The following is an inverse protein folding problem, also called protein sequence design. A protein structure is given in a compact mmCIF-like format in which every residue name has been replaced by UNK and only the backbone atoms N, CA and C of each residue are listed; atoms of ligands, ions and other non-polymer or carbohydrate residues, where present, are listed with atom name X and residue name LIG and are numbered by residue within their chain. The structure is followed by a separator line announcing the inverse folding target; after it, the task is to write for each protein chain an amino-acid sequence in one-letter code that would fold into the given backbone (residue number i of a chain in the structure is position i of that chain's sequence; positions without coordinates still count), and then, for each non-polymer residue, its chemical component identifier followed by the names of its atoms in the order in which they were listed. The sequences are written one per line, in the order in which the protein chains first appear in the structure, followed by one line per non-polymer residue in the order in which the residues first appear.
data_IF_098490521158
#
_entry.id   IF_098490521158
#
_cell.length_a   1.000
_cell.length_b   1.000
_cell.length_c   1.000
_cell.angle_alpha   90.00
_cell.angle_beta   90.00
_cell.angle_gamma   90.00
#
_symmetry.space_group_name_H-M   'P 1'
#
loop_
_entity.id
_entity.type
_entity.pdbx_description
1 polymer ?
#
# COMPACT_ATOMS: atom_id res chain seq x y z
N UNK A 1 -48.44 33.28 -5.11
CA UNK A 1 -47.18 33.72 -4.33
C UNK A 1 -46.67 32.43 -3.42
N UNK A 2 -45.69 32.86 -3.30
CA UNK A 2 -44.80 31.90 -2.21
C UNK A 2 -44.36 30.77 -2.45
N UNK A 3 -42.69 30.66 -2.87
CA UNK A 3 -41.87 29.66 -2.90
C UNK A 3 -41.50 28.93 -1.55
N UNK A 4 -40.82 27.61 -1.30
CA UNK A 4 -39.87 27.62 -0.49
C UNK A 4 -40.58 25.31 -0.13
N UNK A 5 -39.40 24.67 -0.21
CA UNK A 5 -38.36 24.98 -0.29
C UNK A 5 -37.49 23.66 -0.09
N UNK A 6 -36.65 23.34 -0.88
CA UNK A 6 -35.96 21.79 -1.64
C UNK A 6 -34.95 21.65 -0.41
N UNK A 7 -35.33 20.29 0.23
CA UNK A 7 -34.34 19.50 1.41
C UNK A 7 -32.93 19.56 0.18
N UNK A 8 -31.80 20.29 1.03
CA UNK A 8 -30.86 20.14 0.38
C UNK A 8 -29.84 18.38 1.08
N UNK A 9 -30.12 17.29 0.43
CA UNK A 9 -29.01 16.86 1.21
C UNK A 9 -27.91 16.82 1.33
N UNK A 10 -27.57 17.01 2.09
CA UNK A 10 -25.30 16.79 2.67
C UNK A 10 -24.98 15.21 2.29
N UNK A 11 -24.23 16.07 1.16
CA UNK A 11 -23.26 15.42 0.26
C UNK A 11 -22.06 14.80 1.62
N UNK A 12 -21.52 13.65 2.10
CA UNK A 12 -20.43 13.20 2.54
C UNK A 12 -19.39 13.97 1.71
N UNK A 13 -18.09 14.51 2.28
CA UNK A 13 -16.90 14.85 1.69
C UNK A 13 -15.83 13.94 2.06
N UNK A 14 -15.82 13.28 0.30
CA UNK A 14 -14.90 12.29 0.25
C UNK A 14 -13.21 13.03 0.02
N UNK A 15 -12.21 12.66 0.86
CA UNK A 15 -11.06 13.62 0.29
C UNK A 15 -10.62 13.11 -1.43
N UNK A 16 -10.60 14.07 -2.09
CA UNK A 16 -9.76 14.04 -3.19
C UNK A 16 -8.51 13.67 -3.09
N UNK A 17 -7.89 12.77 -3.88
CA UNK A 17 -6.76 12.29 -4.09
C UNK A 17 -6.59 13.27 -5.19
N UNK A 18 -6.19 14.42 -5.29
CA UNK A 18 -5.51 15.39 -6.33
C UNK A 18 -4.40 15.37 -5.87
N UNK A 19 -3.53 15.52 -7.31
CA UNK A 19 -1.77 15.46 -7.50
C UNK A 19 -1.49 16.81 -7.47
N UNK A 20 -0.57 17.40 -6.93
CA UNK A 20 -0.03 18.80 -7.13
C UNK A 20 0.33 19.56 -5.44
N UNK A 21 1.79 18.78 -4.64
CA UNK A 21 2.34 19.82 -4.07
C UNK A 21 3.80 20.40 -4.25
N UNK A 22 3.77 21.54 -5.17
CA UNK A 22 5.17 21.96 -5.60
C UNK A 22 4.76 23.35 -5.32
N UNK A 23 4.63 24.28 -4.91
CA UNK A 23 6.21 25.16 -5.42
C UNK A 23 6.47 25.86 -3.98
N UNK A 24 8.02 26.57 -3.63
CA UNK A 24 8.12 27.63 -2.76
C UNK A 24 8.20 29.08 -3.85
N UNK A 25 7.82 29.98 -3.27
CA UNK A 25 8.28 31.39 -3.35
C UNK A 25 8.63 32.28 -4.55
N UNK A 26 8.11 33.20 -4.82
CA UNK A 26 8.85 34.76 -5.20
C UNK A 26 8.68 34.85 -6.42
N UNK A 27 7.49 36.21 -6.51
CA UNK A 27 7.76 37.35 -7.52
C UNK A 27 7.84 37.62 -8.78
N UNK A 28 6.81 37.96 -9.70
CA UNK A 28 6.54 39.35 -10.61
C UNK A 28 6.79 39.08 -11.93
N UNK A 29 6.12 40.30 -12.67
CA UNK A 29 5.25 40.82 -12.86
C UNK A 29 4.22 40.26 -14.64
N UNK A 30 3.52 40.88 -14.89
CA UNK A 30 2.60 40.86 -15.99
C UNK A 30 2.99 41.93 -16.81
N UNK A 31 2.82 41.74 -17.76
CA UNK A 31 1.45 42.54 -18.56
C UNK A 31 0.84 42.13 -19.53
N UNK A 32 -0.38 42.02 -19.78
CA UNK A 32 -0.93 42.89 -20.53
C UNK A 32 -1.42 42.45 -22.27
N UNK A 33 -2.95 42.06 -22.80
CA UNK A 33 -3.26 41.43 -24.22
C UNK A 33 -3.02 42.36 -25.38
N UNK A 34 -3.17 42.01 -26.27
CA UNK A 34 -3.76 43.02 -27.68
C UNK A 34 -3.16 42.65 -28.67
N UNK A 35 -4.31 42.55 -29.92
CA UNK A 35 -4.31 42.78 -31.46
C UNK A 35 -3.22 42.13 -32.04
N UNK A 36 -3.45 41.42 -33.15
CA UNK A 36 -4.42 41.40 -34.02
C UNK A 36 -4.04 41.76 -35.17
N UNK A 37 -3.63 41.63 -36.99
CA UNK A 37 -3.73 41.64 -38.08
C UNK A 37 -3.45 40.23 -38.72
N UNK A 38 -4.51 40.74 -40.15
CA UNK A 38 -4.49 39.28 -41.07
C UNK A 38 -3.01 39.42 -42.21
N UNK A 39 -3.25 38.21 -42.69
CA UNK A 39 -3.00 38.12 -44.33
C UNK A 39 -1.65 38.73 -45.08
N UNK A 40 -0.62 37.93 -45.52
CA UNK A 40 -0.93 38.29 -47.00
C UNK A 40 -0.44 36.48 -47.94
N UNK A 41 -1.27 36.91 -48.81
CA UNK A 41 -1.11 35.65 -49.73
C UNK A 41 0.27 35.99 -50.93
N UNK A 42 1.21 35.63 -51.34
CA UNK A 42 1.32 35.22 -53.13
C UNK A 42 1.79 33.88 -53.19
N UNK A 43 1.34 33.58 -54.28
CA UNK A 43 1.59 32.47 -55.28
C UNK A 43 2.60 32.18 -56.07
N UNK A 44 2.83 30.74 -56.73
CA UNK A 44 4.31 30.54 -57.25
C UNK A 44 3.96 31.42 -58.55
N UNK A 45 4.67 30.84 -59.74
CA UNK A 45 5.58 29.50 -59.84
C UNK A 45 6.60 29.65 -60.93
N UNK A 46 7.54 28.50 -60.94
CA UNK A 46 8.44 27.89 -61.91
C UNK A 46 9.82 27.24 -61.92
N UNK A 47 10.42 27.05 -62.15
CA UNK A 47 11.19 25.48 -62.36
C UNK A 47 12.55 25.47 -63.23
N UNK A 48 13.50 24.82 -62.20
CA UNK A 48 14.57 24.23 -62.73
C UNK A 48 15.21 23.45 -61.83
N UNK A 49 15.24 21.91 -61.86
CA UNK A 49 16.05 21.13 -61.65
C UNK A 49 17.86 21.07 -62.51
N UNK A 50 18.62 20.96 -61.22
CA UNK A 50 20.11 19.95 -61.23
C UNK A 50 20.84 19.68 -60.22
N UNK A 51 21.12 18.31 -60.21
CA UNK A 51 21.38 17.44 -59.55
C UNK A 51 22.59 17.44 -59.10
N UNK A 52 23.16 17.06 -57.65
CA UNK A 52 24.77 16.78 -56.94
C UNK A 52 25.08 18.39 -56.30
N UNK A 53 25.98 17.77 -55.81
CA UNK A 53 26.61 16.57 -54.60
C UNK A 53 26.68 17.11 -53.09
N UNK A 54 26.31 16.18 -52.51
CA UNK A 54 27.43 15.83 -50.80
C UNK A 54 27.72 17.26 -49.96
N UNK A 55 26.62 16.87 -49.39
CA UNK A 55 27.39 17.43 -47.81
C UNK A 55 26.70 16.41 -46.63
N UNK A 56 27.66 15.49 -46.66
CA UNK A 56 27.64 14.55 -45.49
C UNK A 56 27.84 15.67 -43.75
N UNK A 57 26.65 15.55 -43.59
CA UNK A 57 26.25 15.65 -41.60
C UNK A 57 25.95 14.33 -41.51
N UNK A 58 26.87 13.41 -41.57
CA UNK A 58 26.26 12.35 -40.61
C UNK A 58 25.73 12.39 -39.64
N UNK A 59 24.24 12.44 -39.19
CA UNK A 59 23.63 12.02 -37.77
C UNK A 59 24.21 10.51 -37.72
N UNK A 60 25.34 10.33 -36.73
CA UNK A 60 25.74 8.91 -36.46
C UNK A 60 24.11 8.43 -35.69
N UNK A 61 23.87 7.65 -36.21
CA UNK A 61 23.23 6.51 -36.68
C UNK A 61 23.91 5.20 -35.15
N UNK A 62 23.46 5.29 -34.01
CA UNK A 62 24.23 4.48 -33.26
C UNK A 62 24.09 3.34 -33.83
N UNK A 63 25.43 2.18 -33.56
CA UNK A 63 25.29 1.12 -34.97
C UNK A 63 24.18 0.07 -34.19
N UNK A 64 23.42 -0.27 -34.62
CA UNK A 64 22.45 -1.43 -34.56
C UNK A 64 22.25 -1.76 -33.11
N UNK A 65 21.67 -0.82 -32.32
CA UNK A 65 21.09 -0.69 -30.95
C UNK A 65 19.86 -0.59 -30.67
N UNK A 66 18.62 -0.72 -29.90
CA UNK A 66 17.32 -1.26 -30.07
C UNK A 66 16.99 0.74 -29.32
N UNK A 67 16.62 1.56 -30.23
CA UNK A 67 16.41 3.07 -29.39
C UNK A 67 15.22 3.26 -28.03
N UNK A 68 15.43 4.38 -27.20
CA UNK A 68 14.92 4.22 -25.99
C UNK A 68 13.15 4.40 -26.43
N UNK A 69 13.00 4.75 -27.62
CA UNK A 69 11.40 4.22 -28.04
C UNK A 69 10.93 3.08 -28.19
N UNK A 70 12.08 2.04 -29.00
CA UNK A 70 11.42 0.59 -29.27
C UNK A 70 11.60 0.08 -28.23
N UNK A 71 12.61 0.26 -27.21
CA UNK A 71 12.62 -0.73 -25.88
C UNK A 71 11.37 -0.04 -24.72
N UNK A 72 11.15 1.09 -24.76
CA UNK A 72 10.32 1.27 -24.17
C UNK A 72 8.62 1.13 -24.58
N UNK A 73 8.33 0.80 -25.65
CA UNK A 73 7.35 0.88 -26.92
C UNK A 73 7.40 -0.73 -26.42
N UNK A 74 8.14 -1.45 -26.75
CA UNK A 74 8.14 -3.12 -26.64
C UNK A 74 7.72 -3.67 -25.05
N UNK A 75 8.19 -3.12 -24.18
CA UNK A 75 7.84 -3.00 -22.62
C UNK A 75 6.06 -3.03 -22.44
N UNK A 76 6.02 -1.75 -22.87
CA UNK A 76 4.58 -1.10 -22.82
C UNK A 76 3.65 -2.00 -23.38
N UNK A 77 4.04 -3.07 -25.06
CA UNK A 77 3.15 -3.81 -25.50
C UNK A 77 2.78 -4.78 -24.91
N UNK A 78 3.78 -5.22 -24.02
CA UNK A 78 3.73 -6.68 -23.49
C UNK A 78 2.65 -6.31 -22.53
N UNK A 79 2.99 -5.27 -21.33
CA UNK A 79 2.46 -5.17 -20.15
C UNK A 79 1.03 -4.73 -20.97
N UNK A 80 0.76 -4.00 -21.90
CA UNK A 80 -0.68 -4.19 -22.53
C UNK A 80 -1.36 -5.16 -22.77
N UNK A 81 -0.77 -5.95 -23.36
CA UNK A 81 -0.97 -7.26 -23.85
C UNK A 81 -1.64 -8.54 -22.29
N UNK A 82 -0.74 -8.45 -21.26
CA UNK A 82 -0.92 -9.26 -20.02
C UNK A 82 -2.54 -8.41 -19.52
N UNK A 83 -2.86 -7.14 -19.56
CA UNK A 83 -3.27 -6.20 -19.03
C UNK A 83 -5.06 -6.74 -19.78
N UNK A 84 -5.07 -6.39 -21.38
CA UNK A 84 -5.78 -7.63 -22.00
C UNK A 84 -5.99 -8.66 -21.84
N UNK A 85 -5.35 -9.74 -21.49
CA UNK A 85 -5.24 -11.03 -21.03
C UNK A 85 -5.78 -11.03 -20.29
N UNK A 86 -5.70 -10.68 -19.02
CA UNK A 86 -6.26 -10.92 -17.00
C UNK A 86 -7.74 -9.94 -17.62
N UNK A 87 -8.03 -8.88 -18.35
CA UNK A 87 -9.36 -8.27 -18.59
C UNK A 87 -10.03 -10.11 -19.27
N UNK A 88 -9.51 -10.27 -20.23
CA UNK A 88 -9.95 -11.50 -21.03
C UNK A 88 -10.29 -12.83 -19.90
N UNK A 89 -9.84 -13.16 -19.09
CA UNK A 89 -9.73 -13.71 -18.22
C UNK A 89 -10.98 -13.98 -17.18
N UNK A 90 -10.76 -12.42 -16.68
CA UNK A 90 -11.30 -11.72 -15.64
C UNK A 90 -13.28 -12.16 -16.52
N UNK A 91 -13.64 -11.69 -17.83
CA UNK A 91 -14.80 -12.53 -18.45
C UNK A 91 -15.26 -13.95 -18.02
N UNK A 92 -14.14 -14.64 -18.65
CA UNK A 92 -14.10 -15.75 -18.43
C UNK A 92 -14.50 -16.61 -17.32
N UNK A 93 -13.93 -15.95 -16.58
CA UNK A 93 -13.55 -16.76 -14.97
C UNK A 93 -15.07 -16.94 -14.63
N UNK A 94 -16.28 -16.32 -15.02
CA UNK A 94 -18.02 -16.21 -14.91
C UNK A 94 -18.26 -16.82 -13.38
N UNK A 95 -18.65 -17.79 -12.97
CA UNK A 95 -18.98 -17.94 -11.47
C UNK A 95 -17.70 -18.60 -10.76
N UNK A 96 -16.25 -18.85 -11.17
CA UNK A 96 -15.14 -18.91 -10.34
C UNK A 96 -14.87 -17.66 -9.52
N UNK A 97 -14.76 -17.55 -8.01
CA UNK A 97 -14.32 -16.78 -7.49
C UNK A 97 -12.98 -16.67 -7.14
N UNK A 98 -12.01 -17.42 -7.28
CA UNK A 98 -10.46 -17.35 -7.50
C UNK A 98 -10.16 -17.40 -8.92
N UNK A 99 -10.56 -18.02 -9.59
CA UNK A 99 -10.20 -17.41 -11.50
C UNK A 99 -10.56 -15.89 -11.47
N UNK A 100 -11.76 -15.30 -10.89
CA UNK A 100 -11.89 -13.74 -11.23
C UNK A 100 -10.90 -12.69 -10.45
N UNK A 101 -10.53 -13.24 -8.82
CA UNK A 101 -9.93 -12.65 -7.83
C UNK A 101 -8.20 -12.67 -8.79
N UNK A 102 -7.54 -13.48 -8.81
CA UNK A 102 -6.51 -13.78 -9.46
C UNK A 102 -6.73 -13.24 -10.54
N UNK A 103 -7.29 -12.93 -11.76
CA UNK A 103 -7.41 -12.21 -12.77
C UNK A 103 -7.49 -10.58 -12.60
N UNK A 104 -8.37 -10.34 -11.77
CA UNK A 104 -8.38 -8.99 -11.42
C UNK A 104 -6.75 -8.56 -10.58
N UNK A 105 -6.54 -9.50 -9.80
CA UNK A 105 -4.61 -9.08 -9.22
C UNK A 105 -3.93 -9.11 -10.09
N UNK A 106 -3.81 -9.86 -11.46
CA UNK A 106 -3.13 -9.62 -12.80
C UNK A 106 -3.41 -8.58 -13.27
N UNK A 107 -4.60 -8.25 -13.32
CA UNK A 107 -4.86 -6.63 -14.13
C UNK A 107 -4.45 -5.73 -13.47
N UNK A 108 -4.47 -5.89 -12.07
CA UNK A 108 -3.98 -4.35 -11.26
C UNK A 108 -2.16 -4.64 -11.48
N UNK A 109 -2.04 -5.83 -11.29
CA UNK A 109 -0.17 -5.98 -11.43
C UNK A 109 0.11 -5.24 -12.90
N UNK A 110 -0.62 -5.38 -13.92
CA UNK A 110 -0.60 -4.88 -15.25
C UNK A 110 -0.52 -3.12 -15.12
N UNK A 111 -1.89 -2.96 -15.35
CA UNK A 111 -2.47 -1.43 -14.70
C UNK A 111 -0.85 -0.45 -14.04
N UNK A 112 -0.91 -1.37 -12.81
CA UNK A 112 0.44 -0.79 -12.14
C UNK A 112 1.61 -0.25 -12.93
N UNK A 113 2.54 -1.15 -13.52
CA UNK A 113 3.39 -1.57 -13.95
C UNK A 113 3.22 -0.43 -15.07
N UNK A 114 2.38 -0.34 -15.98
CA UNK A 114 2.06 0.66 -17.12
C UNK A 114 2.29 1.92 -16.68
N UNK A 115 1.16 2.42 -15.59
CA UNK A 115 1.00 3.57 -14.58
C UNK A 115 2.77 3.96 -14.27
N UNK A 116 3.51 3.23 -14.11
CA UNK A 116 4.65 3.37 -13.08
C UNK A 116 5.81 3.63 -14.46
N UNK A 117 6.12 2.92 -15.42
CA UNK A 117 6.42 2.96 -16.48
C UNK A 117 5.93 4.25 -17.41
N UNK A 118 5.25 4.76 -17.37
CA UNK A 118 4.25 6.47 -17.85
C UNK A 118 4.94 7.44 -16.16
N UNK A 119 5.30 7.22 -15.44
CA UNK A 119 5.48 7.98 -14.30
C UNK A 119 7.39 8.36 -14.59
N UNK A 120 8.00 7.16 -14.49
CA UNK A 120 9.41 7.41 -14.64
C UNK A 120 9.71 7.43 -15.78
N UNK A 121 9.30 7.16 -16.98
CA UNK A 121 9.69 7.40 -18.49
C UNK A 121 9.03 8.42 -18.92
N UNK A 122 8.24 9.44 -18.17
CA UNK A 122 7.50 10.40 -18.85
C UNK A 122 8.11 11.46 -19.61
N UNK A 123 9.53 11.71 -19.67
CA UNK A 123 10.10 12.33 -20.72
C UNK A 123 10.04 11.76 -21.92
N UNK A 124 9.85 10.71 -22.45
CA UNK A 124 9.91 9.75 -23.44
C UNK A 124 8.61 9.77 -24.13
N UNK A 125 7.81 10.17 -23.59
CA UNK A 125 6.44 10.11 -23.54
C UNK A 125 5.75 11.11 -23.80
N UNK A 126 4.64 11.46 -25.11
CA UNK A 126 3.47 12.32 -24.96
C UNK A 126 3.06 13.04 -23.68
N UNK A 127 3.35 13.69 -23.12
CA UNK A 127 3.52 14.24 -21.54
C UNK A 127 2.01 13.93 -21.05
N UNK A 128 0.71 14.93 -22.04
CA UNK A 128 -0.28 15.51 -21.67
C UNK A 128 -1.15 13.72 -21.46
N UNK A 129 -0.81 13.22 -22.65
CA UNK A 129 -1.44 11.40 -22.73
C UNK A 129 -1.09 10.46 -21.68
N UNK A 130 0.18 11.02 -21.42
CA UNK A 130 0.99 9.86 -20.56
C UNK A 130 0.04 10.24 -19.19
N UNK A 131 0.11 11.34 -18.96
CA UNK A 131 -0.91 11.80 -17.41
C UNK A 131 -2.00 11.73 -17.04
N UNK A 132 -3.16 11.23 -18.43
CA UNK A 132 -4.38 11.36 -18.27
C UNK A 132 -4.43 9.74 -18.16
N UNK A 133 -3.60 9.07 -19.05
CA UNK A 133 -3.87 7.44 -18.70
C UNK A 133 -3.39 7.21 -17.15
N UNK A 134 -2.48 7.73 -16.87
CA UNK A 134 -2.10 7.24 -15.32
C UNK A 134 -3.05 7.54 -14.42
N UNK A 135 -3.80 8.52 -14.70
CA UNK A 135 -5.04 9.03 -13.75
C UNK A 135 -5.79 8.19 -13.89
N UNK A 136 -6.16 7.61 -15.38
CA UNK A 136 -7.29 6.21 -15.25
C UNK A 136 -6.66 5.21 -14.68
N UNK A 137 -5.63 4.32 -15.06
CA UNK A 137 -5.44 3.37 -14.37
C UNK A 137 -5.07 3.53 -12.85
N UNK A 138 -4.62 4.19 -12.86
CA UNK A 138 -4.56 4.77 -10.49
C UNK A 138 -6.07 4.62 -10.33
N UNK A 139 -7.16 5.02 -11.29
CA UNK A 139 -8.69 5.26 -10.93
C UNK A 139 -9.02 3.72 -10.58
N UNK A 140 -8.77 2.98 -11.88
CA UNK A 140 -8.92 1.76 -12.20
C UNK A 140 -8.43 0.63 -10.87
N UNK A 141 -7.15 0.67 -10.81
CA UNK A 141 -6.28 0.13 -9.57
C UNK A 141 -6.56 0.09 -8.44
N UNK A 142 -7.29 1.15 -8.10
CA UNK A 142 -7.89 2.01 -7.03
C UNK A 142 -9.14 1.43 -6.35
N UNK A 143 -9.88 1.63 -7.33
CA UNK A 143 -11.41 0.63 -6.96
C UNK A 143 -11.52 -0.96 -7.49
N UNK A 144 -10.06 -1.97 -7.61
CA UNK A 144 -10.37 -2.91 -7.21
C UNK A 144 -9.40 -3.00 -6.36
N UNK A 145 -8.10 -2.84 -6.28
CA UNK A 145 -7.82 -3.02 -5.02
C UNK A 145 -8.47 -2.94 -3.59
N UNK A 146 -9.78 -2.49 -3.19
CA UNK A 146 -10.48 -1.86 -1.85
C UNK A 146 -10.73 -3.38 -1.07
N UNK A 147 -11.47 -4.40 -2.02
CA UNK A 147 -12.41 -5.74 -1.90
C UNK A 147 -11.52 -6.34 -1.63
N UNK A 148 -10.27 -6.86 -1.91
CA UNK A 148 -9.20 -7.27 -1.86
C UNK A 148 -8.33 -6.51 -0.39
N UNK A 149 -8.26 -6.25 -0.47
CA UNK A 149 -7.24 -5.13 0.80
C UNK A 149 -8.05 -5.21 1.97
N UNK A 150 -10.06 -5.02 1.86
CA UNK A 150 -10.70 -5.58 2.83
C UNK A 150 -10.95 -7.03 3.50
N UNK A 151 -10.43 -7.86 2.39
CA UNK A 151 -10.50 -9.45 2.91
C UNK A 151 -8.97 -9.36 4.12
N UNK A 152 -7.88 -9.29 3.28
CA UNK A 152 -6.58 -9.49 3.63
C UNK A 152 -6.51 -8.64 5.45
N UNK A 153 -6.97 -7.85 5.17
CA UNK A 153 -7.15 -6.90 6.81
C UNK A 153 -8.38 -7.53 7.63
N UNK A 154 -9.19 -8.12 7.22
CA UNK A 154 -10.06 -8.80 8.19
C UNK A 154 -9.53 -10.35 8.53
N UNK A 155 -8.57 -10.70 7.36
CA UNK A 155 -7.87 -12.06 8.16
C UNK A 155 -6.67 -11.42 8.93
N UNK A 156 -6.14 -10.71 8.67
CA UNK A 156 -4.44 -10.49 9.40
C UNK A 156 -5.38 -10.18 11.08
N UNK A 157 -6.04 -9.20 11.16
CA UNK A 157 -7.03 -8.82 12.21
C UNK A 157 -7.78 -10.30 13.10
N UNK A 158 -8.01 -11.25 12.34
CA UNK A 158 -8.90 -12.50 13.06
C UNK A 158 -8.16 -13.17 13.28
N UNK A 159 -6.94 -13.34 12.65
CA UNK A 159 -5.46 -13.95 13.00
C UNK A 159 -5.05 -13.33 14.60
N UNK A 160 -4.67 -12.08 14.16
CA UNK A 160 -4.49 -11.48 15.55
C UNK A 160 -5.14 -11.76 16.99
N UNK A 161 -6.36 -11.98 16.53
CA UNK A 161 -7.38 -11.92 17.79
C UNK A 161 -7.21 -13.25 18.41
N UNK A 162 -7.13 -14.27 17.58
CA UNK A 162 -7.05 -15.59 17.75
C UNK A 162 -5.09 -15.62 18.81
N UNK A 163 -4.42 -14.84 18.09
CA UNK A 163 -3.05 -15.15 18.80
C UNK A 163 -2.96 -14.32 19.96
N UNK A 164 -3.96 -12.85 20.53
CA UNK A 164 -4.16 -12.17 21.72
C UNK A 164 -4.52 -13.17 22.46
N UNK A 165 -6.00 -14.05 22.42
CA UNK A 165 -6.76 -14.76 22.81
C UNK A 165 -5.90 -16.30 23.71
N UNK A 166 -5.31 -17.04 22.35
CA UNK A 166 -3.99 -18.01 22.68
C UNK A 166 -3.16 -18.07 23.76
N UNK A 167 -2.83 -16.40 23.57
CA UNK A 167 -2.04 -15.82 24.79
C UNK A 167 -2.17 -15.73 25.92
N UNK A 168 -3.65 -15.19 26.20
CA UNK A 168 -4.22 -15.20 27.65
C UNK A 168 -4.62 -16.55 28.51
N UNK A 169 -4.96 -17.62 26.91
CA UNK A 169 -5.19 -18.87 28.14
C UNK A 169 -3.99 -19.99 28.01
N UNK A 170 -3.03 -19.51 28.02
CA UNK A 170 -1.69 -19.96 28.41
C UNK A 170 -1.72 -19.90 30.36
N UNK A 171 -1.76 -20.81 31.44
CA UNK A 171 -1.82 -20.69 32.48
C UNK A 171 0.06 -19.96 32.39
N UNK A 172 0.29 -18.97 33.34
CA UNK A 172 1.46 -18.52 33.61
C UNK A 172 2.41 -20.13 34.22
N UNK A 173 3.53 -20.28 34.00
CA UNK A 173 4.50 -21.51 34.88
C UNK A 173 4.29 -20.16 36.01
N UNK A 174 4.13 -21.17 37.02
CA UNK A 174 4.03 -20.31 38.70
C UNK A 174 5.78 -20.07 38.70
N UNK A 175 6.14 -19.56 39.12
CA UNK A 175 7.16 -18.64 39.38
C UNK A 175 7.81 -19.91 40.23
N UNK A 176 9.03 -20.44 39.60
CA UNK A 176 9.95 -21.47 40.40
C UNK A 176 10.21 -20.88 41.71
N UNK A 177 9.59 -21.09 42.81
CA UNK A 177 10.08 -20.86 43.73
C UNK A 177 11.66 -21.60 44.15
N UNK A 178 12.41 -20.76 43.91
CA UNK A 178 13.80 -21.06 44.59
C UNK A 178 13.46 -21.31 46.07
N UNK A 179 13.04 -22.50 46.73
CA UNK A 179 13.21 -23.09 47.56
C UNK A 179 14.86 -23.58 48.05
N UNK A 180 15.72 -22.61 48.84
CA UNK A 180 16.73 -23.05 49.57
C UNK A 180 17.08 -24.12 49.96
N UNK A 181 16.91 -25.00 50.57
CA UNK A 181 17.38 -25.95 51.30
C UNK A 181 17.55 -25.61 52.83
N UNK A 182 16.88 -26.25 53.73
CA UNK A 182 17.23 -26.02 55.37
C UNK A 182 16.81 -27.11 56.50
N UNK A 183 17.20 -28.19 56.11
CA UNK A 183 16.75 -29.22 57.21
C UNK A 183 17.10 -29.02 58.58
N UNK A 184 16.44 -30.03 59.39
CA UNK A 184 16.59 -30.14 60.97
C UNK A 184 15.23 -30.93 61.09
N UNK A 185 15.20 -32.11 61.29
CA UNK A 185 15.06 -33.32 62.30
C UNK A 185 14.59 -32.77 63.85
N UNK A 186 13.43 -33.78 63.77
CA UNK A 186 13.13 -34.17 65.56
C UNK A 186 12.23 -34.15 66.43
N UNK A 187 11.43 -35.55 66.72
CA UNK A 187 10.28 -35.88 67.13
C UNK A 187 10.13 -35.57 68.39
N UNK A 188 8.43 -35.58 68.90
CA UNK A 188 8.10 -36.25 70.03
C UNK A 188 6.38 -36.91 69.77
N UNK A 189 6.64 -37.84 70.52
CA UNK A 189 4.77 -38.74 70.65
C UNK A 189 3.90 -38.34 71.31
N UNK A 190 2.71 -38.65 71.08
CA UNK A 190 1.66 -38.86 71.77
C UNK A 190 -0.10 -39.32 71.60
N UNK A 191 -0.31 -40.00 71.45
CA UNK A 191 -1.33 -40.83 71.92
C UNK A 191 -2.88 -40.39 72.31
N UNK A 192 -3.73 -40.68 72.45
CA UNK A 192 -4.32 -41.63 71.72
C UNK A 192 -6.45 -41.19 71.48
N UNK A 193 -7.24 -41.97 70.99
CA UNK A 193 -8.31 -41.77 69.96
C UNK A 193 -9.57 -41.67 71.27
N UNK A 194 -10.84 -41.20 70.71
CA UNK A 194 -11.71 -41.07 70.30
C UNK A 194 -13.13 -40.60 69.92
N UNK A 195 -13.99 -41.21 69.70
CA UNK A 195 -15.45 -41.18 68.53
C UNK A 195 -16.00 -39.80 69.29
N UNK A 196 -16.07 -39.19 67.96
CA UNK A 196 -17.43 -38.29 68.73
C UNK A 196 -18.40 -37.84 67.19
N UNK A 197 -19.85 -38.28 67.30
CA UNK A 197 -20.40 -37.50 65.80
C UNK A 197 -21.50 -36.17 66.18
N UNK A 198 -21.71 -35.82 64.84
CA UNK A 198 -22.57 -35.25 64.81
C UNK A 198 -22.63 -33.53 64.97
N UNK A 199 -23.12 -32.92 63.44
CA UNK A 199 -23.92 -31.82 63.08
C UNK A 199 -23.47 -30.15 63.21
N UNK A 200 -23.66 -29.52 62.44
CA UNK A 200 -23.71 -27.85 62.35
C UNK A 200 -23.31 -27.73 61.15
N UNK A 201 -23.43 -27.03 60.16
CA UNK A 201 -22.64 -26.35 59.19
C UNK A 201 -22.37 -24.73 60.23
N UNK A 202 -21.53 -24.04 59.68
CA UNK A 202 -22.56 -23.05 58.19
C UNK A 202 -21.27 -23.36 56.68
N UNK A 203 -22.68 -22.84 56.08
CA UNK A 203 -21.67 -22.87 54.51
C UNK A 203 -21.33 -21.91 54.47
N UNK A 204 -19.55 -22.92 53.79
CA UNK A 204 -18.74 -21.66 53.23
C UNK A 204 -19.16 -21.20 52.50
N UNK A 205 -19.33 -19.37 52.45
CA UNK A 205 -19.94 -18.79 51.60
C UNK A 205 -19.00 -19.16 50.28
N UNK A 206 -19.49 -19.06 48.73
CA UNK A 206 -18.29 -18.99 48.02
C UNK A 206 -17.65 -17.21 48.23
N UNK A 207 -16.63 -17.60 48.78
CA UNK A 207 -15.61 -15.91 48.62
C UNK A 207 -15.87 -15.69 47.43
N UNK A 208 -16.75 -14.71 47.01
CA UNK A 208 -16.90 -13.91 45.43
C UNK A 208 -15.64 -13.89 44.83
N UNK A 209 -15.19 -14.58 44.25
CA UNK A 209 -14.41 -14.98 43.45
C UNK A 209 -13.82 -13.68 42.60
N UNK A 210 -12.85 -13.07 42.26
CA UNK A 210 -12.46 -12.16 41.43
C UNK A 210 -13.04 -12.45 40.45
N UNK A 211 -13.70 -11.53 39.46
CA UNK A 211 -13.99 -11.20 38.11
C UNK A 211 -12.76 -12.13 37.46
N UNK A 212 -13.16 -13.38 36.70
CA UNK A 212 -12.29 -13.98 35.71
C UNK A 212 -12.06 -13.46 34.83
N UNK A 213 -10.83 -12.63 34.87
CA UNK A 213 -10.35 -11.58 34.02
C UNK A 213 -10.33 -12.15 32.70
N UNK A 214 -9.33 -13.25 32.18
CA UNK A 214 -9.37 -13.97 31.37
C UNK A 214 -10.89 -14.33 30.80
N UNK A 215 -11.41 -15.15 31.13
CA UNK A 215 -13.16 -14.95 30.21
C UNK A 215 -13.55 -13.75 30.19
N UNK A 216 -13.46 -12.45 30.47
CA UNK A 216 -13.85 -11.56 30.34
C UNK A 216 -13.13 -10.88 29.19
N UNK A 217 -12.12 -10.65 29.59
CA UNK A 217 -11.18 -10.66 28.07
C UNK A 217 -11.32 -11.07 26.90
N UNK A 218 -11.55 -12.88 27.19
CA UNK A 218 -11.95 -13.61 25.83
C UNK A 218 -13.08 -13.79 25.56
N UNK A 219 -14.25 -12.91 26.23
CA UNK A 219 -15.45 -12.83 25.82
C UNK A 219 -15.23 -11.39 25.01
N UNK A 220 -15.02 -10.36 25.79
CA UNK A 220 -14.66 -9.05 25.00
C UNK A 220 -13.46 -9.36 24.00
N UNK A 221 -12.54 -10.38 23.38
CA UNK A 221 -12.09 -10.83 22.13
C UNK A 221 -13.42 -11.38 21.06
N UNK A 222 -13.71 -12.06 21.57
CA UNK A 222 -14.96 -12.39 20.65
C UNK A 222 -15.79 -11.51 19.92
N UNK A 223 -16.03 -10.77 20.92
CA UNK A 223 -17.11 -9.91 20.80
C UNK A 223 -16.58 -8.63 19.93
N UNK A 224 -15.53 -8.34 20.03
CA UNK A 224 -14.41 -7.22 19.14
C UNK A 224 -14.34 -8.05 17.50
N UNK A 225 -14.04 -9.47 17.60
CA UNK A 225 -13.97 -10.72 16.41
C UNK A 225 -15.25 -10.06 15.70
N UNK A 226 -16.82 -10.43 16.34
CA UNK A 226 -17.69 -9.99 15.56
C UNK A 226 -17.89 -8.75 15.11
N UNK A 227 -17.83 -8.01 15.85
CA UNK A 227 -17.74 -6.55 15.22
C UNK A 227 -16.94 -5.93 14.36
N UNK A 228 -15.60 -6.61 13.87
CA UNK A 228 -14.65 -6.23 13.26
C UNK A 228 -14.74 -6.81 11.94
N UNK A 229 -15.28 -8.52 12.10
CA UNK A 229 -16.25 -9.29 10.93
C UNK A 229 -16.93 -8.49 9.94
N UNK A 230 -17.88 -8.31 10.91
CA UNK A 230 -19.18 -7.67 10.33
C UNK A 230 -18.69 -6.14 9.65
N UNK A 231 -18.19 -5.32 10.41
CA UNK A 231 -17.53 -4.28 9.76
C UNK A 231 -16.96 -4.42 8.41
N UNK A 232 -15.56 -5.26 8.33
CA UNK A 232 -15.09 -5.63 7.07
C UNK A 232 -16.09 -5.99 5.79
N UNK A 233 -16.61 -7.03 6.72
CA UNK A 233 -17.44 -8.08 5.82
C UNK A 233 -18.64 -7.01 5.15
N UNK A 234 -19.35 -6.29 5.21
CA UNK A 234 -20.07 -5.24 4.61
C UNK A 234 -19.41 -3.91 4.07
N UNK A 235 -17.86 -3.65 4.46
CA UNK A 235 -16.97 -3.07 3.79
C UNK A 235 -16.95 -3.65 2.15
N UNK A 236 -16.48 -5.00 2.41
CA UNK A 236 -16.02 -5.76 1.33
C UNK A 236 -17.20 -6.02 0.25
N UNK A 237 -18.37 -5.68 1.05
CA UNK A 237 -19.89 -5.79 -0.02
C UNK A 237 -20.11 -5.01 -0.62
N UNK A 238 -19.65 -3.73 -0.04
CA UNK A 238 -20.21 -2.49 -0.84
C UNK A 238 -18.55 -2.10 -2.15
N UNK A 239 -17.68 -2.34 -1.42
CA UNK A 239 -16.40 -2.33 -2.75
C UNK A 239 -16.27 -3.55 -3.43
N UNK A 240 -16.71 -4.38 -3.30
CA UNK A 240 -17.42 -5.22 -4.25
C UNK A 240 -18.29 -4.91 -5.68
N UNK A 241 -19.34 -4.49 -5.25
CA UNK A 241 -20.64 -3.53 -5.80
C UNK A 241 -19.74 -2.40 -6.62
N UNK A 242 -19.00 -1.90 -6.03
CA UNK A 242 -18.56 -0.40 -6.68
C UNK A 242 -17.38 -0.74 -7.48
N UNK A 243 -16.60 -1.72 -7.72
CA UNK A 243 -15.90 -2.65 -8.69
C UNK A 243 -16.50 -2.88 -9.47
N UNK A 244 -17.95 -3.92 -9.55
CA UNK A 244 -18.31 -4.45 -10.68
C UNK A 244 -19.06 -2.72 -11.42
N UNK A 245 -19.60 -1.78 -10.53
CA UNK A 245 -19.86 -0.69 -11.31
C UNK A 245 -18.96 -0.13 -11.89
N UNK A 246 -17.62 -0.10 -11.56
CA UNK A 246 -16.32 0.06 -12.15
C UNK A 246 -16.28 -0.04 -13.66
N UNK A 247 -16.36 -1.48 -13.55
CA UNK A 247 -16.05 -2.66 -14.56
C UNK A 247 -17.01 -2.43 -15.57
N UNK A 248 -18.37 -2.19 -15.36
CA UNK A 248 -19.48 -1.91 -16.26
C UNK A 248 -19.82 -0.09 -16.69
N UNK A 249 -18.73 0.68 -16.26
CA UNK A 249 -18.60 2.07 -16.81
C UNK A 249 -18.40 2.20 -17.70
N UNK A 250 -18.94 3.43 -18.92
CA UNK A 250 -18.13 3.53 -19.97
C UNK A 250 -16.64 4.28 -19.94
N UNK A 251 -16.53 4.99 -18.73
CA UNK A 251 -14.77 5.19 -18.39
C UNK A 251 -14.26 4.03 -18.28
N UNK A 252 -14.56 2.98 -17.81
CA UNK A 252 -13.70 1.82 -17.86
C UNK A 252 -13.54 1.22 -19.77
N UNK A 253 -14.46 1.17 -20.13
CA UNK A 253 -14.02 1.11 -21.92
C UNK A 253 -13.66 1.70 -22.01
N UNK A 254 -13.74 3.13 -21.98
CA UNK A 254 -12.69 4.43 -22.78
C UNK A 254 -11.38 3.66 -22.42
N UNK A 255 -11.02 3.43 -21.38
CA UNK A 255 -9.82 2.89 -20.45
C UNK A 255 -9.24 1.76 -21.10
N UNK A 256 -9.79 0.90 -21.29
CA UNK A 256 -9.41 -0.60 -22.03
C UNK A 256 -9.65 -0.65 -23.56
N UNK A 257 -10.10 0.36 -24.21
CA UNK A 257 -9.79 0.83 -25.69
C UNK A 257 -8.64 1.44 -26.07
N UNK A 258 -7.90 2.37 -24.82
CA UNK A 258 -6.99 3.07 -24.83
C UNK A 258 -5.55 2.15 -24.88
N UNK A 259 -5.88 0.87 -23.31
CA UNK A 259 -4.88 0.29 -23.57
C UNK A 259 -4.75 -0.61 -24.81
N UNK A 260 -5.97 -1.06 -25.24
CA UNK A 260 -5.69 -1.58 -27.18
C UNK A 260 -5.05 -1.12 -27.66
N UNK A 261 -5.48 0.79 -27.71
CA UNK A 261 -4.37 1.26 -28.77
C UNK A 261 -2.89 1.16 -28.17
N UNK A 262 -3.05 1.10 -27.06
CA UNK A 262 -0.94 0.98 -26.76
C UNK A 262 -0.91 -0.10 -26.81
N UNK A 263 -1.61 -1.14 -26.75
CA UNK A 263 -0.64 -2.68 -27.42
C UNK A 263 -0.06 -2.65 -28.68
N UNK A 264 -0.26 -1.52 -29.53
CA UNK A 264 0.36 -1.69 -31.06
C UNK A 264 0.81 -0.11 -30.98
N UNK A 265 0.73 1.14 -30.40
CA UNK A 265 1.02 2.32 -30.56
C UNK A 265 1.37 3.13 -29.69
N UNK A 266 2.15 3.42 -29.34
CA UNK A 266 3.07 3.98 -28.22
C UNK A 266 2.99 5.74 -28.85
N UNK A 267 2.15 6.58 -28.41
CA UNK A 267 2.58 8.02 -28.43
C UNK A 267 4.27 8.28 -27.40
N UNK A 268 5.20 8.03 -28.21
CA UNK A 268 6.67 8.31 -27.88
C UNK A 268 7.03 9.53 -28.16
N UNK A 269 7.75 10.88 -27.34
CA UNK A 269 8.48 11.94 -27.59
C UNK A 269 9.49 11.68 -29.09
N UNK A 270 9.72 12.48 -29.72
CA UNK A 270 10.69 12.50 -30.88
C UNK A 270 11.76 12.01 -30.55
N UNK A 271 12.21 12.26 -29.36
CA UNK A 271 13.55 12.38 -28.72
C UNK A 271 13.63 10.73 -28.26
N UNK A 272 12.56 10.25 -27.86
CA UNK A 272 12.52 8.44 -27.54
C UNK A 272 13.33 7.77 -28.94
N UNK A 273 12.85 8.44 -30.01
CA UNK A 273 13.48 7.93 -31.24
C UNK A 273 14.50 7.79 -31.53
N UNK A 274 15.53 8.60 -31.17
CA UNK A 274 17.26 9.07 -31.50
C UNK A 274 18.17 8.59 -30.61
N UNK A 275 17.28 8.43 -29.49
CA UNK A 275 18.42 8.29 -28.25
C UNK A 275 18.37 6.52 -28.35
N UNK A 276 19.61 6.25 -28.13
CA UNK A 276 20.30 4.93 -27.36
C UNK A 276 19.16 4.44 -26.37
N UNK A 277 18.46 3.42 -26.35
CA UNK A 277 17.88 2.48 -24.84
C UNK A 277 19.14 2.99 -23.95
N UNK A 278 20.37 2.28 -23.50
CA UNK A 278 21.39 2.70 -23.08
C UNK A 278 21.33 4.50 -22.04
N UNK A 279 21.40 4.80 -23.19
CA UNK A 279 21.58 6.31 -22.81
C UNK A 279 20.42 7.17 -22.04
N UNK A 280 19.11 7.03 -22.32
CA UNK A 280 17.99 7.86 -22.27
C UNK A 280 17.16 7.26 -20.93
N UNK A 281 16.93 5.80 -21.32
CA UNK A 281 16.50 4.84 -20.40
C UNK A 281 17.00 4.86 -18.79
N UNK A 282 18.51 4.28 -18.65
CA UNK A 282 19.51 4.03 -17.76
C UNK A 282 19.44 5.40 -16.89
N UNK A 283 19.44 6.65 -17.14
CA UNK A 283 19.47 8.14 -16.35
C UNK A 283 18.12 8.09 -15.53
N UNK A 284 17.05 8.00 -15.99
CA UNK A 284 15.47 8.19 -15.49
C UNK A 284 15.37 6.72 -14.61
N UNK A 285 16.34 5.62 -14.61
CA UNK A 285 16.15 4.65 -14.13
C UNK A 285 16.67 4.87 -12.83
N UNK A 286 17.81 5.20 -12.62
CA UNK A 286 18.88 6.13 -11.59
C UNK A 286 18.33 6.78 -11.00
N UNK A 287 17.50 8.07 -11.59
CA UNK A 287 16.92 9.26 -11.05
C UNK A 287 15.64 8.80 -10.09
N UNK A 288 15.23 8.11 -10.37
CA UNK A 288 13.91 7.11 -9.63
C UNK A 288 14.76 6.27 -8.20
N UNK A 289 15.85 5.67 -8.83
CA UNK A 289 16.33 5.09 -7.59
C UNK A 289 17.22 6.39 -6.38
N UNK A 290 17.16 7.56 -7.07
CA UNK A 290 18.15 8.25 -6.27
C UNK A 290 17.33 9.37 -5.34
N UNK A 291 15.76 9.24 -6.24
CA UNK A 291 15.08 9.74 -5.40
C UNK A 291 13.88 8.88 -4.35
N UNK A 292 14.30 7.80 -4.24
CA UNK A 292 14.28 6.49 -3.50
C UNK A 292 15.12 6.65 -2.04
N UNK A 293 15.96 6.57 -2.55
CA UNK A 293 17.68 6.82 -1.75
C UNK A 293 17.07 8.14 -0.87
N UNK A 294 17.28 9.19 -1.31
CA UNK A 294 16.68 10.59 -0.40
C UNK A 294 15.98 10.64 0.48
N UNK A 295 14.36 10.04 -0.15
CA UNK A 295 13.54 9.67 0.59
C UNK A 295 13.47 9.19 1.88
N UNK A 296 13.90 7.98 1.60
CA UNK A 296 14.76 6.37 2.91
C UNK A 296 15.84 7.55 3.64
N UNK A 297 16.79 8.70 3.04
CA UNK A 297 17.06 9.75 4.08
C UNK A 297 16.67 10.76 4.55
N UNK A 298 15.71 10.90 4.08
CA UNK A 298 14.70 11.97 4.95
C UNK A 298 13.73 11.39 5.51
N UNK A 299 13.56 10.10 6.57
CA UNK A 299 12.66 9.50 6.89
C UNK A 299 13.20 9.63 8.60
N UNK A 300 11.60 9.94 8.94
CA UNK A 300 11.95 10.49 10.70
C UNK A 300 12.66 9.57 11.46
N UNK A 301 13.59 10.14 12.65
CA UNK A 301 14.45 8.36 13.29
C UNK A 301 12.90 8.45 14.17
N UNK A 302 13.07 7.40 14.79
CA UNK A 302 12.11 7.04 15.60
C UNK A 302 11.88 7.81 17.05
N UNK A 303 10.89 8.64 17.07
CA UNK A 303 10.38 9.41 18.13
C UNK A 303 9.38 8.66 19.03
N UNK A 304 10.16 8.72 20.25
CA UNK A 304 9.23 8.11 21.34
C UNK A 304 8.35 9.26 22.09
N UNK A 305 7.52 9.84 21.69
CA UNK A 305 6.49 11.08 22.17
C UNK A 305 5.05 10.76 22.49
N UNK A 306 4.84 10.77 24.19
CA UNK A 306 3.46 10.45 24.54
C UNK A 306 2.31 11.49 24.19
N UNK A 307 1.76 11.45 22.97
CA UNK A 307 0.76 12.63 22.41
C UNK A 307 -0.59 12.16 23.05
N UNK A 308 -1.57 12.96 23.46
CA UNK A 308 -2.70 12.90 24.09
C UNK A 308 -3.47 11.63 23.06
N UNK A 309 -4.50 11.02 23.39
CA UNK A 309 -4.83 9.38 23.05
C UNK A 309 -5.70 9.88 21.20
N UNK A 310 -6.19 10.92 20.96
CA UNK A 310 -6.92 11.30 19.87
C UNK A 310 -5.57 12.21 18.82
N UNK A 311 -4.69 13.18 19.44
CA UNK A 311 -3.51 13.55 18.99
C UNK A 311 -2.44 12.77 18.09
N UNK A 312 -2.33 11.50 19.58
CA UNK A 312 -1.33 10.54 19.05
C UNK A 312 -1.53 9.57 17.70
N UNK A 313 -3.37 8.98 17.50
CA UNK A 313 -3.47 8.70 16.50
C UNK A 313 -3.27 9.58 14.82
N UNK A 314 -3.36 10.59 15.51
CA UNK A 314 -3.29 11.70 14.04
C UNK A 314 -1.84 12.07 13.77
N UNK A 315 -0.99 11.97 14.70
CA UNK A 315 0.63 11.90 14.92
C UNK A 315 1.16 10.76 14.23
N UNK A 316 0.55 9.62 14.78
CA UNK A 316 1.07 8.22 13.83
C UNK A 316 0.76 8.59 12.53
N UNK A 317 -0.62 8.53 11.84
CA UNK A 317 -1.11 8.96 10.45
C UNK A 317 0.21 10.01 9.74
N UNK A 318 0.41 10.98 10.47
CA UNK A 318 1.52 11.46 9.72
C UNK A 318 3.02 11.05 10.19
N UNK A 319 3.12 10.05 10.90
CA UNK A 319 4.56 9.35 10.95
C UNK A 319 4.60 8.23 9.68
N UNK A 320 3.25 7.65 9.55
CA UNK A 320 3.34 6.46 8.51
C UNK A 320 3.03 6.72 7.22
N UNK A 321 2.79 8.63 6.66
CA UNK A 321 2.76 9.00 5.15
C UNK A 321 4.16 8.93 4.51
N UNK A 322 5.12 9.54 5.00
CA UNK A 322 6.35 9.07 4.59
C UNK A 322 6.71 7.75 3.66
N UNK A 323 6.54 7.07 5.38
CA UNK A 323 6.70 5.30 4.64
C UNK A 323 5.56 4.95 3.30
N UNK A 324 4.95 5.08 3.78
CA UNK A 324 4.22 5.00 2.32
C UNK A 324 4.32 5.38 0.79
N UNK A 325 5.06 6.50 1.19
CA UNK A 325 5.56 7.36 -0.10
C UNK A 325 7.20 6.52 -0.50
N UNK A 326 7.85 6.05 0.99
CA UNK A 326 8.89 5.24 0.36
C UNK A 326 8.27 4.53 -0.21
N UNK A 327 7.25 3.35 0.01
CA UNK A 327 6.26 1.92 -0.76
C UNK A 327 6.38 2.30 -1.90
N UNK A 328 5.98 3.71 -2.29
CA UNK A 328 5.86 3.67 -3.57
C UNK A 328 7.20 3.98 -4.40
N UNK A 329 7.65 4.56 -3.62
CA UNK A 329 9.51 4.87 -4.97
C UNK A 329 9.98 3.66 -5.13
N UNK A 330 9.97 2.88 -3.83
CA UNK A 330 10.66 1.48 -4.09
C UNK A 330 9.69 0.55 -5.42
N UNK A 331 8.29 0.99 -5.60
CA UNK A 331 7.85 0.48 -6.41
C UNK A 331 7.85 0.91 -7.69
N UNK A 332 8.04 2.15 -7.62
CA UNK A 332 8.81 2.51 -8.78
C UNK A 332 10.08 2.84 -9.40
N UNK A 333 10.79 2.29 -8.74
CA UNK A 333 12.52 2.13 -8.93
C UNK A 333 12.49 0.27 -9.29
N UNK A 334 11.36 -0.30 -8.95
CA UNK A 334 12.02 -2.04 -9.15
C UNK A 334 11.23 -2.48 -10.76
N UNK A 335 10.37 -1.32 -10.87
CA UNK A 335 9.41 -1.56 -12.06
C UNK A 335 10.41 -0.62 -13.31
N UNK A 336 10.94 0.69 -13.23
CA UNK A 336 12.00 1.18 -14.10
C UNK A 336 13.42 0.30 -14.17
N UNK A 337 13.71 -0.65 -12.87
CA UNK A 337 14.49 -1.57 -13.26
C UNK A 337 14.11 -2.91 -14.53
N UNK A 338 12.79 -3.47 -14.45
CA UNK A 338 12.57 -4.04 -14.88
C UNK A 338 12.64 -3.85 -16.64
N UNK A 339 12.12 -2.25 -16.96
CA UNK A 339 12.50 -1.67 -18.35
C UNK A 339 13.99 -1.55 -18.75
N UNK A 340 14.61 -1.09 -17.55
CA UNK A 340 15.80 -0.77 -18.34
C UNK A 340 16.83 -2.48 -18.05
N UNK A 341 16.84 -3.64 -17.42
CA UNK A 341 17.56 -4.48 -17.19
C UNK A 341 16.49 -6.02 -16.91
N UNK A 342 15.66 -6.24 -18.04
CA UNK A 342 14.83 -7.37 -18.23
C UNK A 342 15.57 -8.90 -17.70
N UNK A 343 14.74 -9.66 -16.85
CA UNK A 343 15.19 -10.40 -15.91
C UNK A 343 16.71 -10.58 -15.02
N UNK A 344 16.81 -9.20 -14.38
CA UNK A 344 17.82 -8.54 -13.37
C UNK A 344 17.19 -7.81 -12.65
N UNK A 345 15.77 -8.59 -11.99
CA UNK A 345 15.32 -8.54 -11.11
C UNK A 345 15.88 -7.98 -9.18
N UNK A 346 16.16 -6.81 -8.73
CA UNK A 346 17.01 -6.73 -7.26
C UNK A 346 15.75 -7.71 -6.62
N UNK A 347 16.94 -8.94 -5.91
CA UNK A 347 15.82 -9.14 -4.74
C UNK A 347 15.65 -8.37 -3.51
N UNK A 348 16.87 -7.16 -3.44
CA UNK A 348 16.46 -6.58 -2.20
C UNK A 348 15.52 -5.87 -2.05
N UNK A 349 15.40 -4.70 -3.64
CA UNK A 349 14.15 -4.43 -3.64
C UNK A 349 12.76 -4.79 -3.81
N UNK A 350 13.07 -6.16 -4.23
CA UNK A 350 11.40 -7.38 -3.62
C UNK A 350 11.29 -7.49 -2.27
N UNK A 351 12.37 -7.80 -1.25
CA UNK A 351 11.93 -7.86 0.09
C UNK A 351 11.68 -6.29 0.37
N UNK A 352 12.22 -5.13 0.57
CA UNK A 352 11.88 -4.28 1.03
C UNK A 352 10.51 -4.07 0.32
N UNK A 353 10.30 -4.07 -0.42
CA UNK A 353 8.86 -3.68 -1.12
C UNK A 353 7.61 -4.65 -0.41
N UNK A 354 8.04 -6.13 0.08
CA UNK A 354 7.18 -6.63 0.72
C UNK A 354 7.20 -6.57 2.50
N UNK A 355 8.83 -5.84 3.16
CA UNK A 355 8.54 -5.53 4.12
C UNK A 355 7.31 -4.02 4.49
N UNK A 356 7.65 -3.07 3.29
CA UNK A 356 6.98 -2.24 3.67
C UNK A 356 5.44 -2.36 3.20
N UNK A 357 5.06 -3.46 2.44
CA UNK A 357 4.19 -3.36 2.47
C UNK A 357 3.40 -4.42 3.74
N UNK A 358 4.08 -5.23 4.97
CA UNK A 358 3.27 -5.34 5.82
C UNK A 358 3.23 -4.76 6.54
N UNK A 359 3.95 -2.70 6.49
CA UNK A 359 4.27 -2.27 7.07
C UNK A 359 2.90 -1.07 6.99
N UNK A 360 2.12 -1.31 5.70
CA UNK A 360 1.11 -0.66 5.46
C UNK A 360 -0.10 -1.50 5.48
N UNK A 361 -0.09 -2.73 5.70
CA UNK A 361 -1.27 -3.54 6.36
C UNK A 361 -1.17 -3.78 7.56
N UNK A 362 -0.52 -3.47 8.27
CA UNK A 362 -0.60 -3.40 9.64
C UNK A 362 -0.95 -2.04 9.93
N UNK A 363 -0.42 -1.26 9.45
CA UNK A 363 -1.07 0.26 9.74
C UNK A 363 -2.57 0.58 9.54
N UNK A 364 -3.03 0.26 8.52
CA UNK A 364 -4.54 0.01 8.09
C UNK A 364 -4.96 -0.59 8.82
N UNK A 365 -4.48 -2.08 9.32
CA UNK A 365 -5.23 -2.81 10.28
C UNK A 365 -5.39 -2.44 12.03
N UNK A 366 -4.29 -1.08 12.32
CA UNK A 366 -4.33 -0.33 13.39
C UNK A 366 -5.06 0.26 13.09
N UNK A 367 -5.37 1.19 12.18
CA UNK A 367 -6.30 2.11 11.87
C UNK A 367 -7.86 1.66 11.88
N UNK A 368 -8.06 0.43 11.41
CA UNK A 368 -9.44 -0.51 11.52
C UNK A 368 -9.64 -0.41 13.01
N UNK A 369 -8.97 -1.28 13.67
CA UNK A 369 -9.21 -1.30 15.20
C UNK A 369 -9.81 -0.01 16.18
N UNK A 370 -8.82 0.85 16.11
CA UNK A 370 -9.03 1.94 16.39
C UNK A 370 -10.32 2.71 15.95
N UNK A 371 -10.65 2.44 14.83
CA UNK A 371 -11.84 2.94 14.14
C UNK A 371 -13.20 2.38 14.88
N UNK A 372 -13.26 0.71 14.85
CA UNK A 372 -13.98 -0.17 15.59
C UNK A 372 -14.29 0.66 16.90
N UNK A 373 -13.25 0.82 17.62
CA UNK A 373 -13.32 1.31 19.38
C UNK A 373 -14.20 2.31 19.21
N UNK A 374 -14.33 3.20 18.37
CA UNK A 374 -14.93 4.28 18.25
C UNK A 374 -16.29 4.14 18.23
N UNK A 375 -16.44 2.99 17.76
CA UNK A 375 -18.62 2.53 17.58
C UNK A 375 -19.17 3.15 19.32
N UNK A 376 -20.23 3.42 19.08
CA UNK A 376 -20.96 3.67 20.24
C UNK A 376 -21.87 2.37 20.15
N UNK A 377 -21.94 2.48 21.65
CA UNK A 377 -22.45 1.50 22.56
C UNK A 377 -21.47 0.20 22.94
N UNK A 378 -20.30 0.35 22.68
CA UNK A 378 -19.55 -1.32 22.56
C UNK A 378 -18.78 -1.38 24.12
N UNK A 379 -18.98 -2.70 24.73
CA UNK A 379 -18.51 -2.95 25.92
C UNK A 379 -17.58 -2.71 25.95
N UNK A 380 -17.25 -2.17 27.69
CA UNK A 380 -15.84 -2.17 28.22
C UNK A 380 -14.89 -3.07 27.90
N UNK A 381 -15.02 -4.17 27.47
CA UNK A 381 -14.52 -5.47 27.81
C UNK A 381 -13.99 -5.50 26.09
N UNK A 382 -14.62 -5.09 25.30
CA UNK A 382 -14.66 -4.73 23.60
C UNK A 382 -13.97 -3.85 23.48
N UNK A 383 -14.12 -2.50 23.86
CA UNK A 383 -13.32 -1.36 23.90
C UNK A 383 -11.42 -2.02 24.09
N UNK A 384 -11.14 -2.34 25.28
CA UNK A 384 -9.89 -2.52 25.41
C UNK A 384 -9.33 -3.93 24.57
N UNK A 385 -9.94 -5.17 24.79
CA UNK A 385 -9.68 -5.44 23.41
C UNK A 385 -9.11 -5.18 22.22
N UNK A 386 -10.22 -4.15 21.43
CA UNK A 386 -9.85 -3.18 20.23
C UNK A 386 -8.35 -2.47 20.86
N UNK A 387 -8.29 -1.88 21.76
CA UNK A 387 -7.18 -1.13 22.14
C UNK A 387 -6.12 -2.02 22.13
N UNK A 388 -5.73 -3.50 22.66
CA UNK A 388 -4.64 -4.67 22.57
C UNK A 388 -4.15 -4.64 21.22
N UNK A 389 -5.36 -4.78 20.46
CA UNK A 389 -5.22 -5.42 18.98
C UNK A 389 -4.51 -4.17 18.16
N UNK A 390 -4.99 -2.85 18.50
CA UNK A 390 -4.45 -1.63 18.13
C UNK A 390 -2.65 -1.58 18.49
N UNK A 391 -2.44 -2.02 19.59
CA UNK A 391 -1.11 -1.80 19.88
C UNK A 391 -0.21 -3.05 19.43
N UNK A 392 -0.77 -4.43 19.58
CA UNK A 392 -0.20 -5.76 18.70
C UNK A 392 0.08 -4.86 17.22
N UNK A 393 -1.20 -4.16 16.11
CA UNK A 393 -0.56 -3.92 14.79
C UNK A 393 0.38 -2.81 14.95
N UNK A 394 0.39 -1.67 16.12
CA UNK A 394 1.15 -0.96 16.26
C UNK A 394 2.59 -1.50 16.27
N UNK A 395 2.98 -2.74 16.50
CA UNK A 395 4.66 -2.88 17.21
C UNK A 395 4.79 -3.86 15.70
N UNK A 396 3.78 -4.63 14.74
CA UNK A 396 4.09 -4.82 13.80
C UNK A 396 4.41 -3.89 12.86
N UNK A 397 4.00 -2.38 12.98
CA UNK A 397 4.49 -1.64 12.03
C UNK A 397 5.65 -1.03 12.73
N UNK A 398 6.36 -1.27 13.70
CA UNK A 398 7.64 -1.11 13.99
C UNK A 398 8.37 -2.33 13.80
N UNK A 399 8.06 -3.12 13.36
CA UNK A 399 8.61 -4.47 13.06
C UNK A 399 9.10 -4.22 11.89
N UNK A 400 8.28 -4.14 10.88
CA UNK A 400 8.15 -4.05 9.52
C UNK A 400 9.38 -3.04 9.38
N UNK A 401 9.29 -1.75 9.67
CA UNK A 401 9.93 -0.23 9.86
C UNK A 401 11.74 -0.70 10.23
N UNK A 402 11.96 -1.64 11.06
CA UNK A 402 13.04 -2.52 11.81
C UNK A 402 13.41 -3.32 10.35
N UNK A 403 13.03 -4.02 9.87
CA UNK A 403 12.90 -5.01 8.76
C UNK A 403 13.90 -4.37 7.60
N UNK A 404 12.66 -3.19 6.81
CA UNK A 404 13.28 -2.47 6.38
C UNK A 404 14.82 -1.62 6.19
N UNK A 405 14.90 -1.30 7.55
CA UNK A 405 15.61 -0.61 7.96
C UNK A 405 17.17 -1.50 7.83
N UNK A 406 17.17 -3.03 7.99
CA UNK A 406 18.23 -3.96 8.36
C UNK A 406 18.64 -4.98 6.74
N UNK A 407 16.98 -4.28 5.70
CA UNK A 407 17.65 -4.72 4.78
C UNK A 407 18.48 -3.26 3.66
N UNK A 408 17.98 -2.05 3.84
CA UNK A 408 18.22 -0.66 2.75
C UNK A 408 19.63 -0.61 3.68
N UNK A 409 19.79 -0.57 4.65
CA UNK A 409 21.36 -0.07 5.36
C UNK A 409 22.50 -1.45 4.90
N UNK A 410 23.46 -1.28 4.49
CA UNK A 410 24.37 -2.47 4.05
C UNK A 410 24.60 -3.17 5.41
N UNK A 411 24.41 -4.25 5.92
CA UNK A 411 24.80 -4.83 7.17
C UNK A 411 26.13 -4.15 7.60
N UNK A 412 26.36 -4.10 8.78
CA UNK A 412 27.41 -3.75 9.23
C UNK A 412 28.59 -5.08 8.75
N UNK A 413 29.35 -4.66 7.52
CA UNK A 413 30.47 -5.31 6.90
C UNK A 413 31.30 -6.29 8.59
N UNK A 414 31.24 -7.65 8.29
CA UNK A 414 31.65 -8.22 9.34
C UNK A 414 32.87 -8.18 9.43
N UNK A 415 33.52 -7.12 10.67
CA UNK A 415 35.19 -6.69 11.07
C UNK A 415 35.75 -7.66 10.48
N UNK A 416 36.40 -8.00 9.33
CA UNK A 416 37.58 -9.22 8.79
C UNK A 416 38.15 -8.97 10.00
N UNK A 417 37.95 -9.55 11.47
CA UNK A 417 38.80 -9.98 12.22
C UNK A 417 39.83 -10.99 11.56
N UNK A 418 41.30 -9.57 12.03
CA UNK A 418 42.25 -10.68 11.43
C UNK A 418 42.76 -10.52 12.76
N UNK A 419 43.06 -12.02 12.74
CA UNK A 419 44.39 -12.54 14.13
C UNK A 419 44.30 -13.93 13.54
#
# INVERSE_FOLDING_TARGET
MTRGGAGVAQRPDLPAWGPGGLIGIGSGPEPGPGCGTRAAVVDGPGPYGCSSEGAAGTGETPPDGVTAGQALAGYLHDRSADFLRSLRQHRESGSDADGTEEAARQLRRAARRISATLHTFRPLAEEAWADQLRAELGWLSGALAREHALADRRDRLMAALQRLTGRTDRPQPAGRATGRGGDRTAAVRGAGPMRGRTAGGPAAEPSAGEPDTDGLLSEGAARAAALLDRQLTLARSRAHSAALQALGSARFHALADAVAVLASEVPLARAAGTASAAGALHPLAENAHRRLAEAVAALPPARAGHAHQADALSAEHRQDAPWHQVRTLVRLSRYAQEVVAPGRADPRLTEAGRALGRHRDAAEAASAAASAARTPRIAPATAYALGVLHADQRHEVAAARHTFSRLWLPGPEPESRWS
#
